data_IF_241258687005
#
_entry.id   IF_241258687005
#
_cell.length_a   1.000
_cell.length_b   1.000
_cell.length_c   1.000
_cell.angle_alpha   90.00
_cell.angle_beta   90.00
_cell.angle_gamma   90.00
#
_symmetry.space_group_name_H-M   'P 1'
#
loop_
_entity.id
_entity.type
_entity.pdbx_description
1 polymer ?
#
# COMPACT_ATOMS: atom_id res chain seq x y z
N UNK A 1 21.02 -29.61 56.84
CA UNK A 1 20.87 -29.92 55.83
C UNK A 1 19.14 -29.54 54.95
N UNK A 2 17.95 -28.67 55.87
CA UNK A 2 17.18 -28.20 55.37
C UNK A 2 17.31 -26.60 54.82
N UNK A 3 18.25 -25.78 54.85
CA UNK A 3 18.38 -24.78 54.13
C UNK A 3 18.91 -25.21 52.72
N UNK A 4 19.55 -26.01 52.57
CA UNK A 4 20.09 -26.22 51.26
C UNK A 4 19.16 -26.97 49.68
N UNK A 5 17.50 -27.16 50.80
CA UNK A 5 16.77 -27.76 49.64
C UNK A 5 15.96 -26.14 48.94
N UNK A 6 15.60 -24.94 50.28
CA UNK A 6 15.06 -23.77 49.87
C UNK A 6 16.06 -23.71 48.72
N UNK A 7 17.38 -23.24 48.68
CA UNK A 7 18.57 -22.56 47.67
C UNK A 7 17.95 -23.18 46.75
N UNK A 8 18.14 -24.74 46.66
CA UNK A 8 18.08 -25.81 45.39
C UNK A 8 17.05 -24.90 44.43
N UNK A 9 15.44 -25.04 45.43
CA UNK A 9 13.93 -25.20 44.88
C UNK A 9 13.83 -23.28 44.26
N UNK A 10 14.73 -22.42 44.78
CA UNK A 10 14.64 -20.71 44.72
C UNK A 10 15.44 -20.73 42.89
N UNK A 11 16.68 -21.69 42.72
CA UNK A 11 17.92 -21.57 42.04
C UNK A 11 17.04 -22.10 40.84
N UNK A 12 16.66 -23.41 41.01
CA UNK A 12 15.91 -23.62 40.07
C UNK A 12 14.38 -23.23 39.14
N UNK A 13 13.93 -22.31 39.92
CA UNK A 13 12.69 -21.57 39.82
C UNK A 13 13.60 -20.11 38.90
N UNK A 14 14.31 -19.21 39.50
CA UNK A 14 15.30 -18.79 38.85
C UNK A 14 15.68 -19.26 37.56
N UNK A 15 16.40 -20.18 37.37
CA UNK A 15 16.75 -20.91 35.87
C UNK A 15 15.76 -21.27 35.10
N UNK A 16 14.46 -21.45 35.64
CA UNK A 16 13.79 -22.14 34.76
C UNK A 16 12.70 -20.43 33.87
N UNK A 17 12.59 -19.44 34.85
CA UNK A 17 12.35 -18.38 34.14
C UNK A 17 13.21 -17.50 33.49
N UNK A 18 14.76 -17.68 33.97
CA UNK A 18 15.37 -17.30 32.74
C UNK A 18 15.30 -17.84 31.24
N UNK A 19 15.18 -18.79 31.44
CA UNK A 19 14.95 -20.16 30.22
C UNK A 19 13.62 -19.90 29.29
N UNK A 20 12.67 -19.54 30.30
CA UNK A 20 11.24 -18.86 29.35
C UNK A 20 11.36 -17.60 28.76
N UNK A 21 11.99 -16.86 29.96
CA UNK A 21 12.61 -15.12 29.09
C UNK A 21 13.53 -15.47 28.21
N UNK A 22 14.40 -16.25 27.78
CA UNK A 22 15.51 -16.71 26.42
C UNK A 22 14.37 -17.05 25.44
N UNK A 23 13.89 -17.99 26.09
CA UNK A 23 13.10 -18.85 24.75
C UNK A 23 12.10 -17.55 23.93
N UNK A 24 11.18 -16.73 24.63
CA UNK A 24 10.31 -15.66 24.63
C UNK A 24 11.22 -14.76 23.36
N UNK A 25 12.38 -14.90 24.25
CA UNK A 25 13.32 -13.23 23.40
C UNK A 25 13.30 -13.84 21.70
N UNK A 26 14.39 -15.11 21.95
CA UNK A 26 14.54 -15.69 20.72
C UNK A 26 13.19 -16.21 19.59
N UNK A 27 12.25 -16.72 20.22
CA UNK A 27 10.92 -16.47 19.38
C UNK A 27 10.69 -15.48 18.54
N UNK A 28 10.79 -14.65 19.48
CA UNK A 28 10.50 -12.84 19.24
C UNK A 28 11.72 -12.47 17.90
N UNK A 29 12.43 -12.98 18.41
CA UNK A 29 13.62 -12.20 17.36
C UNK A 29 13.51 -13.24 15.73
N UNK A 30 13.38 -14.64 16.07
CA UNK A 30 13.01 -15.48 14.93
C UNK A 30 11.83 -14.87 13.95
N UNK A 31 10.93 -15.07 14.77
CA UNK A 31 9.08 -14.26 14.79
C UNK A 31 9.68 -12.78 13.65
N UNK A 32 10.38 -12.13 14.22
CA UNK A 32 11.03 -11.06 13.81
C UNK A 32 11.67 -10.46 12.54
N UNK A 33 12.80 -11.82 12.66
CA UNK A 33 13.62 -11.57 11.64
C UNK A 33 13.10 -12.17 10.17
N UNK A 34 12.63 -13.01 9.89
CA UNK A 34 11.41 -14.24 9.60
C UNK A 34 10.84 -12.90 8.62
N UNK A 35 10.26 -11.93 9.26
CA UNK A 35 9.05 -10.88 8.58
C UNK A 35 9.54 -9.22 8.52
N UNK A 36 11.46 -9.45 8.76
CA UNK A 36 12.11 -8.54 9.03
C UNK A 36 12.53 -8.31 7.39
N UNK A 37 12.88 -9.52 6.47
CA UNK A 37 12.93 -9.14 4.54
C UNK A 37 12.01 -8.09 4.08
N UNK A 38 11.07 -7.42 4.65
CA UNK A 38 10.85 -6.76 3.74
C UNK A 38 10.10 -5.13 4.69
N UNK A 39 10.61 -4.74 5.78
CA UNK A 39 10.47 -3.23 6.19
C UNK A 39 11.54 -2.68 6.91
N UNK A 40 12.05 -1.89 6.28
CA UNK A 40 13.05 -0.70 6.84
C UNK A 40 11.84 -0.02 7.83
N UNK A 41 12.31 0.40 9.29
CA UNK A 41 12.40 1.36 9.92
C UNK A 41 11.24 1.34 11.22
N UNK A 42 10.41 0.17 11.39
CA UNK A 42 9.86 -0.06 12.99
C UNK A 42 10.74 -0.51 13.77
N UNK A 43 10.40 -0.10 15.05
CA UNK A 43 11.23 -1.32 16.07
C UNK A 43 10.60 -2.06 16.53
N UNK A 44 10.70 -3.49 17.14
CA UNK A 44 10.26 -4.54 17.72
C UNK A 44 9.36 -4.43 18.93
N UNK A 45 9.49 -3.44 18.99
CA UNK A 45 9.16 -2.60 20.67
C UNK A 45 7.84 -1.87 19.95
N UNK A 46 7.60 -1.07 18.98
CA UNK A 46 6.21 -0.55 18.73
C UNK A 46 5.15 -1.75 18.09
N UNK A 47 5.86 -2.57 17.22
CA UNK A 47 5.09 -3.96 16.84
C UNK A 47 4.27 -4.27 18.27
N UNK A 48 5.54 -5.18 19.27
CA UNK A 48 4.68 -5.30 20.23
C UNK A 48 3.99 -4.39 21.19
N UNK A 49 3.41 -3.37 21.13
CA UNK A 49 2.70 -2.72 21.70
C UNK A 49 1.15 -2.24 20.92
N UNK A 50 1.62 -2.46 19.66
CA UNK A 50 0.04 -2.07 18.42
C UNK A 50 -0.49 -3.63 18.52
N UNK A 51 0.48 -5.21 18.55
CA UNK A 51 -0.58 -6.14 18.29
C UNK A 51 -1.10 -6.67 19.61
N UNK A 52 -2.37 -6.52 19.48
CA UNK A 52 -3.61 -6.81 20.56
C UNK A 52 -3.40 -8.23 20.95
N UNK A 53 -3.16 -8.73 20.15
CA UNK A 53 -3.01 -10.54 20.35
C UNK A 53 -1.55 -10.31 21.41
N UNK A 54 -0.13 -10.20 21.41
CA UNK A 54 0.55 -10.30 21.64
C UNK A 54 0.86 -9.59 23.51
N UNK A 55 0.09 -9.10 23.74
CA UNK A 55 -1.00 -8.47 25.03
C UNK A 55 -1.39 -9.51 25.67
N UNK A 56 -2.15 -10.02 24.69
CA UNK A 56 -3.32 -11.28 25.37
C UNK A 56 -2.40 -12.42 25.90
N UNK A 57 -1.45 -12.75 24.76
CA UNK A 57 -0.92 -13.71 24.86
C UNK A 57 -0.04 -13.16 26.56
N UNK A 58 0.75 -12.38 26.43
CA UNK A 58 1.22 -11.95 27.42
C UNK A 58 0.55 -11.65 28.73
N UNK A 59 -0.71 -11.38 29.17
CA UNK A 59 -1.30 -11.33 29.93
C UNK A 59 -1.67 -12.53 30.87
N UNK A 60 -2.23 -13.85 29.30
CA UNK A 60 -2.32 -14.71 29.91
C UNK A 60 -1.35 -15.67 30.33
N UNK A 61 -0.16 -15.74 29.86
CA UNK A 61 1.04 -16.14 30.69
C UNK A 61 1.50 -15.67 31.54
N UNK A 62 1.62 -14.18 31.93
CA UNK A 62 1.38 -13.88 33.23
C UNK A 62 0.33 -14.83 34.37
N UNK A 63 -0.77 -14.51 34.36
CA UNK A 63 -2.19 -15.02 34.91
C UNK A 63 -1.82 -16.82 35.14
N UNK A 64 -1.42 -17.39 33.80
CA UNK A 64 -1.05 -18.85 34.71
C UNK A 64 0.33 -19.08 34.99
N UNK A 65 1.33 -17.95 34.89
CA UNK A 65 2.09 -18.15 35.93
C UNK A 65 1.85 -18.07 37.11
N UNK A 66 1.16 -16.95 37.43
CA UNK A 66 0.64 -16.62 39.30
C UNK A 66 -0.25 -17.63 39.84
N UNK A 67 -1.19 -18.22 38.84
CA UNK A 67 -1.95 -19.34 39.31
C UNK A 67 -0.97 -20.63 39.45
N UNK A 68 0.27 -20.70 38.85
CA UNK A 68 0.97 -21.93 39.12
C UNK A 68 1.83 -21.41 40.79
N UNK A 69 2.36 -20.73 40.54
CA UNK A 69 3.06 -20.01 41.70
C UNK A 69 2.17 -19.84 43.19
N UNK A 70 0.56 -19.52 43.16
CA UNK A 70 -0.42 -19.45 44.34
C UNK A 70 -0.62 -20.77 44.87
N UNK A 71 -0.39 -21.68 43.41
CA UNK A 71 -0.91 -23.56 43.53
C UNK A 71 0.34 -24.10 44.64
N UNK A 72 1.41 -23.16 43.94
CA UNK A 72 2.84 -24.03 44.16
C UNK A 72 2.92 -24.03 46.06
N UNK A 73 2.32 -22.71 46.95
CA UNK A 73 2.67 -21.68 47.80
C UNK A 73 1.80 -22.94 48.53
N UNK A 74 0.60 -22.80 48.34
CA UNK A 74 -0.41 -23.81 49.01
C UNK A 74 -0.21 -25.59 48.83
N UNK A 75 0.38 -26.09 48.28
CA UNK A 75 0.93 -27.13 47.60
C UNK A 75 2.39 -27.73 48.51
N UNK A 76 3.31 -26.90 49.29
CA UNK A 76 4.47 -27.02 50.00
C UNK A 76 4.54 -28.24 51.14
N UNK A 77 2.58 -28.61 51.30
CA UNK A 77 2.90 -29.76 52.31
C UNK A 77 2.90 -30.92 51.58
N UNK A 78 2.35 -31.31 50.43
CA UNK A 78 1.97 -32.81 49.58
C UNK A 78 2.97 -32.78 48.32
N UNK A 79 3.79 -33.80 48.77
CA UNK A 79 4.60 -33.93 47.24
C UNK A 79 3.78 -35.05 46.43
N UNK A 80 2.65 -35.59 46.92
CA UNK A 80 1.84 -36.65 45.95
C UNK A 80 1.33 -35.57 45.19
N UNK A 81 0.58 -34.49 45.96
CA UNK A 81 -0.27 -33.41 44.84
C UNK A 81 0.60 -32.92 43.34
N UNK A 82 2.04 -32.56 43.62
CA UNK A 82 3.21 -32.45 42.23
C UNK A 82 3.34 -33.07 41.23
N UNK A 83 2.75 -34.65 41.46
CA UNK A 83 2.77 -35.46 40.07
C UNK A 83 1.94 -35.65 39.68
N UNK A 84 0.37 -35.26 40.19
CA UNK A 84 -0.86 -34.99 39.43
C UNK A 84 -1.00 -33.66 38.90
N UNK A 85 -0.73 -32.74 39.25
CA UNK A 85 -0.62 -31.18 38.96
C UNK A 85 0.17 -30.73 37.82
N UNK A 86 1.21 -31.17 37.85
CA UNK A 86 1.84 -30.86 36.69
C UNK A 86 2.00 -31.01 35.15
N UNK A 87 1.24 -32.53 35.25
CA UNK A 87 0.99 -32.81 34.05
C UNK A 87 -0.18 -32.34 32.81
N UNK A 88 -1.54 -32.38 33.85
CA UNK A 88 -2.29 -31.24 33.22
C UNK A 88 -2.02 -29.43 32.92
N UNK A 89 -0.89 -29.09 33.58
CA UNK A 89 -1.21 -27.32 33.41
C UNK A 89 0.18 -27.83 32.22
N UNK A 90 1.15 -28.62 32.17
CA UNK A 90 2.31 -28.83 30.91
C UNK A 90 1.69 -28.54 29.91
N UNK A 91 0.64 -29.51 29.55
CA UNK A 91 -0.56 -30.16 28.80
C UNK A 91 -1.14 -29.20 28.30
N UNK A 92 -1.77 -28.12 29.08
CA UNK A 92 -2.68 -26.62 28.94
C UNK A 92 -1.44 -26.23 27.95
N UNK A 93 -0.77 -25.47 28.75
CA UNK A 93 0.47 -24.70 27.93
C UNK A 93 0.86 -25.03 26.66
N UNK A 94 1.29 -26.74 26.23
CA UNK A 94 1.73 -26.78 25.40
C UNK A 94 0.21 -26.69 24.50
N UNK A 95 -0.54 -27.40 24.93
CA UNK A 95 -1.95 -26.63 23.31
C UNK A 95 -2.28 -25.62 23.12
N UNK A 96 -1.95 -24.64 24.15
CA UNK A 96 -2.08 -23.32 23.97
C UNK A 96 -1.12 -22.38 22.86
N UNK A 97 0.09 -22.81 23.08
CA UNK A 97 1.17 -22.75 22.30
C UNK A 97 1.09 -23.44 20.83
N UNK A 98 0.31 -25.00 20.98
CA UNK A 98 0.53 -25.24 19.22
C UNK A 98 -0.75 -24.67 18.95
N UNK A 99 -2.04 -24.37 19.49
CA UNK A 99 -3.31 -23.37 18.74
C UNK A 99 -2.43 -22.04 18.39
N UNK A 100 -1.83 -21.42 19.23
CA UNK A 100 -1.04 -20.27 18.87
C UNK A 100 -0.45 -20.43 17.48
N UNK A 101 0.36 -21.32 17.08
CA UNK A 101 1.36 -21.55 16.03
C UNK A 101 0.08 -22.00 15.09
N UNK A 102 -0.96 -22.94 15.07
CA UNK A 102 -1.39 -23.40 14.29
C UNK A 102 -2.35 -22.36 13.67
N UNK A 103 -2.87 -21.54 14.21
CA UNK A 103 -3.88 -20.06 14.01
C UNK A 103 -2.64 -19.39 13.21
N UNK A 104 -1.15 -18.67 13.50
CA UNK A 104 -0.26 -18.21 12.55
C UNK A 104 -0.32 -18.91 11.60
N UNK A 105 0.13 -19.90 11.36
CA UNK A 105 0.20 -20.59 10.25
C UNK A 105 -1.10 -20.81 8.95
N UNK A 106 -2.17 -21.16 9.88
CA UNK A 106 -3.60 -20.64 8.98
C UNK A 106 -3.79 -18.80 8.31
N UNK A 107 -3.30 -18.39 9.55
CA UNK A 107 -3.05 -17.12 8.66
C UNK A 107 -2.46 -16.97 7.73
N UNK A 108 -1.05 -17.62 7.96
CA UNK A 108 -0.17 -17.59 7.07
C UNK A 108 -0.67 -17.68 5.87
N UNK A 109 -1.24 -18.67 5.87
CA UNK A 109 -1.80 -19.79 4.60
C UNK A 109 -2.91 -19.07 3.83
N UNK A 110 -3.61 -18.46 4.57
CA UNK A 110 -4.94 -17.84 3.54
C UNK A 110 -4.00 -16.77 3.09
N UNK A 111 -3.30 -15.58 3.98
CA UNK A 111 -2.72 -14.68 2.65
C UNK A 111 -1.80 -15.58 1.67
N UNK A 112 -1.56 -16.82 1.68
CA UNK A 112 -0.82 -17.38 0.23
C UNK A 112 -1.40 -17.71 -0.58
N UNK A 113 -2.53 -18.50 -0.26
CA UNK A 113 -3.92 -18.88 -0.65
C UNK A 113 -4.14 -17.97 -1.80
N UNK A 114 -4.46 -16.50 -1.22
CA UNK A 114 -4.56 -15.43 -1.94
C UNK A 114 -3.64 -15.31 -3.19
N UNK A 115 -2.68 -15.43 -3.43
CA UNK A 115 -0.96 -15.03 -3.70
C UNK A 115 -1.18 -16.29 -5.11
N UNK A 116 -1.89 -17.41 -5.00
CA UNK A 116 -1.39 -18.35 -6.23
C UNK A 116 -2.53 -18.54 -7.09
N UNK A 117 -3.47 -17.98 -6.73
CA UNK A 117 -4.94 -18.92 -7.81
C UNK A 117 -5.39 -18.22 -8.82
N UNK A 118 -4.42 -16.63 -9.57
CA UNK A 118 -4.39 -16.39 -10.51
C UNK A 118 -3.26 -17.15 -11.20
N UNK A 119 -3.74 -17.94 -12.44
CA UNK A 119 -2.86 -18.11 -13.56
C UNK A 119 -3.07 -16.76 -14.50
N UNK A 120 -1.96 -16.13 -14.00
CA UNK A 120 -1.63 -14.48 -14.67
C UNK A 120 -0.50 -14.89 -15.71
N UNK A 121 -0.91 -15.05 -17.35
CA UNK A 121 0.07 -14.72 -17.71
C UNK A 121 1.03 -13.41 -17.63
N UNK A 122 1.99 -13.20 -16.97
CA UNK A 122 2.26 -11.84 -16.75
C UNK A 122 2.17 -10.75 -17.55
N UNK A 123 1.12 -9.66 -17.19
CA UNK A 123 0.67 -9.33 -17.96
C UNK A 123 1.72 -7.70 -18.57
N UNK A 124 2.48 -8.11 -18.91
CA UNK A 124 3.51 -7.33 -19.43
C UNK A 124 3.41 -5.79 -19.26
N UNK A 125 2.40 -5.52 -19.58
CA UNK A 125 1.77 -4.08 -20.09
C UNK A 125 1.29 -3.09 -18.45
N UNK A 126 0.92 -3.82 -17.05
CA UNK A 126 0.92 -3.70 -16.29
C UNK A 126 1.98 -3.29 -15.19
N UNK A 127 3.18 -4.57 -15.43
CA UNK A 127 4.14 -4.24 -14.72
C UNK A 127 5.33 -3.14 -15.63
N UNK A 128 4.77 -3.16 -16.72
CA UNK A 128 5.54 -1.88 -17.98
C UNK A 128 5.01 -0.57 -17.27
N UNK A 129 3.76 -0.58 -17.18
CA UNK A 129 3.30 0.81 -16.78
C UNK A 129 3.81 1.45 -15.47
N UNK A 130 3.77 0.34 -14.34
CA UNK A 130 4.56 0.39 -12.66
C UNK A 130 5.64 1.17 -12.68
N UNK A 131 6.90 0.86 -13.73
CA UNK A 131 7.97 0.74 -13.60
C UNK A 131 8.16 2.76 -14.20
N UNK A 132 6.83 2.94 -15.38
CA UNK A 132 6.82 4.37 -15.69
C UNK A 132 6.14 5.37 -14.73
N UNK A 133 5.32 4.79 -13.85
CA UNK A 133 4.41 5.35 -12.77
C UNK A 133 5.28 5.60 -11.51
N UNK A 134 6.18 4.40 -11.32
CA UNK A 134 7.59 4.46 -10.05
C UNK A 134 8.27 5.96 -10.56
N UNK A 135 9.14 5.60 -11.89
CA UNK A 135 9.77 7.08 -12.38
C UNK A 135 9.39 8.30 -12.29
N UNK A 136 8.13 8.02 -12.92
CA UNK A 136 7.16 9.64 -12.33
C UNK A 136 7.29 10.27 -11.08
N UNK A 137 6.59 9.18 -10.02
CA UNK A 137 6.69 9.18 -8.95
C UNK A 137 8.58 9.68 -8.38
N UNK A 138 9.11 9.07 -8.83
CA UNK A 138 10.14 9.57 -8.27
C UNK A 138 10.74 11.21 -8.86
N UNK A 139 10.54 11.05 -9.83
CA UNK A 139 10.54 13.13 -10.15
C UNK A 139 9.94 13.78 -9.50
N UNK A 140 8.62 13.40 -9.70
CA UNK A 140 8.05 14.36 -8.58
C UNK A 140 8.32 14.52 -6.91
N UNK A 141 8.66 13.67 -6.14
CA UNK A 141 9.30 13.79 -5.29
C UNK A 141 10.28 14.21 -5.09
N UNK A 142 11.20 14.57 -5.95
CA UNK A 142 12.51 15.35 -5.76
C UNK A 142 11.80 16.89 -5.91
N UNK A 143 10.52 17.62 -6.00
CA UNK A 143 10.05 18.61 -6.29
C UNK A 143 10.14 19.82 -4.94
N UNK A 144 10.73 20.62 -5.57
CA UNK A 144 10.38 21.94 -4.29
C UNK A 144 9.14 21.98 -4.17
N UNK A 145 8.32 22.22 -2.78
CA UNK A 145 7.03 22.90 -2.46
C UNK A 145 6.90 24.09 -3.15
N UNK A 146 5.68 24.40 -4.43
CA UNK A 146 4.95 25.61 -4.98
C UNK A 146 5.61 26.30 -3.33
N UNK A 147 6.24 27.88 -3.71
CA UNK A 147 6.66 29.15 -2.61
C UNK A 147 5.25 29.38 -2.64
N UNK A 148 4.98 30.20 -1.50
CA UNK A 148 3.68 30.38 -1.15
C UNK A 148 2.45 31.26 -1.89
N UNK A 149 3.07 32.26 -2.95
CA UNK A 149 3.09 33.73 -3.28
C UNK A 149 3.20 34.26 -5.12
N UNK A 150 4.01 32.99 -5.36
CA UNK A 150 4.41 33.29 -6.62
C UNK A 150 4.21 32.58 -8.23
N UNK A 151 3.35 33.09 -9.16
CA UNK A 151 3.04 31.97 -9.94
C UNK A 151 4.18 31.46 -10.88
N UNK A 152 4.16 30.44 -10.71
CA UNK A 152 5.14 29.39 -10.76
C UNK A 152 5.03 29.28 -12.38
N UNK A 153 5.93 29.25 -13.34
CA UNK A 153 5.86 28.72 -14.98
C UNK A 153 6.93 27.18 -14.99
N UNK A 154 6.65 26.05 -15.92
CA UNK A 154 7.60 25.49 -16.31
C UNK A 154 8.94 26.15 -16.68
N UNK A 155 9.34 27.23 -16.95
CA UNK A 155 10.39 27.82 -17.28
C UNK A 155 11.23 28.25 -16.45
N UNK A 156 10.88 27.68 -15.25
CA UNK A 156 12.16 28.32 -13.83
C UNK A 156 12.95 27.18 -13.60
N UNK A 157 14.26 27.30 -13.91
CA UNK A 157 14.98 26.13 -12.64
C UNK A 157 14.30 25.74 -11.63
N UNK A 158 14.05 24.20 -11.68
CA UNK A 158 14.40 23.43 -10.24
C UNK A 158 12.43 22.91 -10.07
N UNK A 159 11.46 23.19 -11.11
CA UNK A 159 10.17 23.26 -10.79
C UNK A 159 10.12 22.12 -12.04
N UNK A 160 8.68 21.70 -12.17
CA UNK A 160 8.17 20.46 -12.64
C UNK A 160 8.49 20.57 -13.81
N UNK A 161 9.27 19.84 -14.77
CA UNK A 161 9.06 20.01 -16.15
C UNK A 161 7.75 19.12 -17.12
N UNK A 162 6.40 19.48 -17.50
CA UNK A 162 5.52 18.86 -18.01
C UNK A 162 6.33 17.55 -19.46
N UNK A 163 7.25 18.48 -19.62
CA UNK A 163 7.76 17.29 -21.08
C UNK A 163 8.71 16.33 -20.87
N UNK A 164 8.58 16.33 -19.50
CA UNK A 164 9.21 15.14 -18.38
C UNK A 164 8.06 13.84 -18.32
N UNK A 165 6.87 14.03 -19.15
CA UNK A 165 6.08 12.82 -19.26
C UNK A 165 6.26 11.97 -20.68
N UNK A 166 6.41 12.47 -21.48
CA UNK A 166 7.13 12.30 -22.80
C UNK A 166 8.46 11.18 -22.39
N UNK A 167 9.32 11.35 -21.43
CA UNK A 167 10.50 10.53 -21.40
C UNK A 167 10.17 9.34 -20.57
N UNK A 168 9.26 9.37 -19.36
CA UNK A 168 8.24 8.16 -18.83
C UNK A 168 7.40 7.16 -19.40
N UNK A 169 6.88 8.05 -20.32
CA UNK A 169 5.38 7.56 -21.60
C UNK A 169 6.28 7.63 -22.85
N UNK A 170 6.67 6.80 -23.24
CA UNK A 170 8.09 6.66 -24.41
C UNK A 170 7.08 5.89 -25.47
N UNK A 171 5.48 6.25 -25.64
CA UNK A 171 4.77 5.85 -26.78
C UNK A 171 4.12 6.98 -26.92
N UNK A 172 4.38 7.94 -26.13
CA UNK A 172 3.68 9.34 -26.71
C UNK A 172 4.82 10.66 -27.09
N UNK A 173 4.30 10.95 -27.62
CA UNK A 173 4.39 12.79 -28.29
C UNK A 173 3.70 13.63 -28.53
N UNK A 174 4.41 14.97 -28.17
CA UNK A 174 3.19 16.19 -28.71
C UNK A 174 3.56 16.26 -30.05
N UNK A 175 2.39 17.02 -30.73
CA UNK A 175 2.03 17.56 -32.36
C UNK A 175 3.67 18.36 -32.36
N UNK A 176 3.74 17.80 -33.63
CA UNK A 176 4.77 19.14 -34.43
C UNK A 176 4.30 20.26 -34.09
N UNK A 177 5.65 20.99 -33.52
CA UNK A 177 5.22 22.68 -32.85
C UNK A 177 4.69 22.99 -31.85
N UNK A 178 3.92 21.88 -30.87
CA UNK A 178 3.63 22.02 -29.68
C UNK A 178 4.36 21.85 -28.43
N UNK A 179 4.41 22.33 -27.29
CA UNK A 179 5.04 21.61 -26.31
C UNK A 179 3.91 21.65 -24.65
N UNK A 180 4.04 21.11 -24.17
CA UNK A 180 3.20 21.36 -22.61
C UNK A 180 4.02 22.45 -21.68
N UNK A 181 3.17 22.90 -21.24
CA UNK A 181 3.70 23.89 -19.95
C UNK A 181 2.63 23.98 -18.91
N UNK A 182 2.47 24.12 -18.01
CA UNK A 182 1.43 24.35 -17.06
C UNK A 182 1.64 25.98 -16.51
N UNK A 183 0.35 26.14 -16.57
CA UNK A 183 0.22 27.44 -14.85
C UNK A 183 -0.01 26.60 -13.22
N UNK A 184 -0.02 27.59 -12.71
CA UNK A 184 -0.35 27.31 -11.49
C UNK A 184 -1.00 27.85 -10.24
N UNK A 185 -2.36 27.63 -10.29
CA UNK A 185 -3.26 28.22 -9.48
C UNK A 185 -2.93 28.03 -7.72
N UNK A 186 -3.16 28.70 -6.87
CA UNK A 186 -3.15 28.66 -5.42
C UNK A 186 -4.23 29.73 -5.06
N UNK A 187 -4.83 29.02 -4.33
CA UNK A 187 -5.80 29.49 -3.80
C UNK A 187 -5.73 29.18 -1.97
N UNK A 188 -6.27 30.14 -0.81
CA UNK A 188 -6.22 29.98 0.10
C UNK A 188 -6.44 28.54 0.87
N UNK A 189 -7.45 27.91 0.25
CA UNK A 189 -7.85 26.55 0.42
C UNK A 189 -7.08 25.26 -0.36
N UNK A 190 -6.51 25.71 -1.21
CA UNK A 190 -5.86 24.66 -2.45
C UNK A 190 -5.27 25.14 -3.56
N UNK A 191 -3.88 24.44 -4.15
CA UNK A 191 -3.48 24.79 -5.17
C UNK A 191 -3.38 23.53 -6.06
N UNK A 192 -3.80 23.44 -7.38
CA UNK A 192 -3.26 22.57 -8.44
C UNK A 192 -2.67 23.41 -9.80
N UNK A 193 -2.02 22.49 -10.67
CA UNK A 193 -1.18 23.15 -11.92
C UNK A 193 -2.59 22.91 -13.04
N UNK A 194 -2.65 23.76 -13.51
CA UNK A 194 -3.13 23.49 -14.96
C UNK A 194 -2.28 23.48 -16.17
N UNK A 195 -2.58 22.33 -16.80
CA UNK A 195 -1.44 21.51 -18.45
C UNK A 195 -2.18 22.21 -19.34
N UNK A 196 -1.44 23.13 -20.03
CA UNK A 196 -1.80 23.04 -21.56
C UNK A 196 -0.84 22.76 -22.53
N UNK A 197 -1.05 22.96 -23.82
CA UNK A 197 0.03 23.04 -24.71
C UNK A 197 -0.29 24.45 -25.65
N UNK A 198 1.16 24.67 -25.78
CA UNK A 198 1.18 25.86 -26.51
C UNK A 198 2.36 25.91 -27.45
N UNK A 199 2.34 26.98 -28.68
CA UNK A 199 3.27 26.59 -29.66
C UNK A 199 4.82 27.07 -29.17
N UNK A 200 5.95 26.21 -29.89
CA UNK A 200 7.00 26.60 -29.43
C UNK A 200 7.38 28.17 -29.99
N UNK A 201 7.93 28.23 -28.59
CA UNK A 201 8.33 30.09 -28.58
C UNK A 201 7.70 31.17 -28.40
N UNK A 202 5.99 30.50 -27.99
CA UNK A 202 5.25 31.19 -27.25
C UNK A 202 5.49 31.54 -26.15
N UNK A 203 5.27 32.56 -25.40
CA UNK A 203 5.36 32.63 -23.90
C UNK A 203 4.93 31.95 -23.13
N UNK A 204 4.92 31.73 -21.91
CA UNK A 204 3.93 30.71 -21.02
C UNK A 204 2.64 30.91 -21.24
N UNK A 205 1.48 31.15 -20.87
CA UNK A 205 0.26 31.66 -20.33
C UNK A 205 0.30 31.86 -18.95
N UNK A 206 -0.60 32.85 -18.35
CA UNK A 206 -0.43 32.59 -16.57
C UNK A 206 -1.77 32.68 -16.43
N UNK A 207 -2.82 32.87 -16.99
CA UNK A 207 -4.49 32.55 -16.88
C UNK A 207 -4.41 31.67 -17.37
N UNK A 208 -6.23 31.13 -16.96
CA UNK A 208 -6.93 29.71 -17.23
C UNK A 208 -7.14 29.86 -19.15
N UNK A 209 -6.19 28.65 -19.61
CA UNK A 209 -6.08 28.91 -21.04
C UNK A 209 -6.95 27.67 -20.98
N UNK A 210 -8.16 27.74 -21.31
CA UNK A 210 -9.03 26.85 -22.13
C UNK A 210 -8.68 26.04 -23.41
N UNK A 211 -7.46 24.45 -23.15
CA UNK A 211 -7.35 24.03 -24.80
C UNK A 211 -7.31 22.67 -24.25
N UNK A 212 -7.67 21.61 -25.04
CA UNK A 212 -7.69 20.48 -24.69
C UNK A 212 -6.18 20.01 -25.39
N UNK A 213 -5.30 20.39 -24.33
CA UNK A 213 -3.55 20.15 -25.00
C UNK A 213 -3.80 18.68 -24.70
N UNK A 214 -4.39 17.64 -24.56
CA UNK A 214 -4.36 16.25 -24.59
C UNK A 214 -4.88 15.59 -26.52
N UNK A 215 -5.43 16.77 -26.77
CA UNK A 215 -5.73 16.24 -28.74
C UNK A 215 -4.44 17.16 -29.31
N UNK A 216 -3.78 17.40 -28.75
CA UNK A 216 -1.90 17.40 -29.51
C UNK A 216 -1.14 16.63 -28.71
N UNK A 217 -1.18 15.47 -28.35
CA UNK A 217 -0.52 14.07 -28.26
C UNK A 217 -1.43 13.80 -29.33
N UNK A 218 0.08 12.61 -29.78
CA UNK A 218 0.37 11.61 -30.84
C UNK A 218 0.69 10.33 -30.20
N UNK A 219 0.18 9.46 -30.73
CA UNK A 219 0.05 7.81 -30.04
C UNK A 219 0.43 7.08 -31.21
N UNK A 220 1.37 6.20 -31.01
CA UNK A 220 1.42 5.28 -32.00
C UNK A 220 1.24 4.08 -32.52
N UNK A 221 -0.31 4.05 -31.94
CA UNK A 221 -0.97 3.25 -32.33
C UNK A 221 -0.88 1.69 -31.68
N UNK A 222 -0.08 1.56 -30.35
CA UNK A 222 -0.28 0.11 -29.44
C UNK A 222 -1.00 0.22 -28.89
N UNK A 223 -0.78 -0.77 -27.86
CA UNK A 223 -2.10 -0.74 -26.64
C UNK A 223 -1.51 -0.22 -25.41
N UNK A 224 0.16 -0.19 -25.46
CA UNK A 224 0.72 0.61 -24.47
C UNK A 224 0.64 2.03 -24.98
N UNK A 225 0.79 2.43 -26.17
CA UNK A 225 0.31 3.98 -26.19
C UNK A 225 -1.37 4.33 -25.93
N UNK A 226 -1.59 3.81 -26.00
CA UNK A 226 -3.08 3.83 -25.70
C UNK A 226 -3.55 4.21 -23.95
N UNK A 227 -2.63 3.34 -23.52
CA UNK A 227 -2.84 2.99 -22.02
C UNK A 227 -1.41 4.31 -21.43
N UNK A 228 -0.45 4.69 -21.92
CA UNK A 228 0.24 5.63 -21.38
C UNK A 228 -1.05 7.13 -21.46
N UNK A 229 -1.68 7.11 -23.07
CA UNK A 229 -1.90 8.37 -23.10
C UNK A 229 -3.51 8.57 -21.72
N UNK A 230 -4.29 7.85 -21.71
CA UNK A 230 -5.81 7.30 -20.67
C UNK A 230 -4.82 7.83 -19.37
N UNK A 231 -3.60 6.95 -19.19
CA UNK A 231 -2.91 7.65 -18.01
C UNK A 231 -2.66 9.04 -17.48
N UNK A 232 -2.03 9.27 -18.94
CA UNK A 232 -1.30 10.86 -18.62
C UNK A 232 -3.09 11.76 -18.79
N UNK A 233 -3.21 11.62 -19.60
CA UNK A 233 -4.87 12.54 -19.60
C UNK A 233 -5.71 12.73 -18.21
N UNK A 234 -5.49 11.35 -17.05
CA UNK A 234 -5.68 11.42 -15.64
C UNK A 234 -4.95 11.82 -14.75
N UNK A 235 -3.91 11.17 -15.01
CA UNK A 235 -2.53 12.19 -14.29
C UNK A 235 -1.74 12.98 -14.45
N UNK A 236 -1.59 14.25 -15.92
CA UNK A 236 -1.17 15.29 -15.65
C UNK A 236 -0.78 16.30 -15.22
N UNK A 237 -2.19 16.39 -14.28
CA UNK A 237 -2.34 17.61 -13.29
C UNK A 237 -2.21 17.30 -11.99
N UNK A 238 -1.50 15.94 -11.70
CA UNK A 238 -1.63 15.34 -10.26
C UNK A 238 -0.08 15.55 -9.84
N UNK A 239 0.57 16.86 -9.72
CA UNK A 239 1.63 17.41 -9.15
C UNK A 239 1.45 18.59 -8.66
N UNK A 240 2.22 19.13 -7.93
CA UNK A 240 2.26 20.38 -6.26
C UNK A 240 0.57 20.31 -5.90
N UNK A 241 0.30 19.62 -5.96
CA UNK A 241 -1.10 19.96 -5.07
C UNK A 241 -0.88 20.15 -3.64
N UNK A 242 -1.83 20.86 -3.38
CA UNK A 242 -1.96 21.44 -2.01
C UNK A 242 -3.14 21.23 -0.97
N UNK A 243 -3.31 21.46 -0.38
CA UNK A 243 -4.46 21.99 1.01
C UNK A 243 -5.61 20.61 0.51
N UNK A 244 -6.84 21.46 0.18
CA UNK A 244 -7.80 20.45 -0.30
C UNK A 244 -7.37 19.83 -1.47
N UNK A 245 -6.89 20.31 -2.74
CA UNK A 245 -6.70 19.03 -3.74
C UNK A 245 -5.89 17.79 -3.60
N UNK A 246 -5.02 18.00 -2.20
CA UNK A 246 -4.39 16.68 -1.79
C UNK A 246 -5.39 15.94 -1.86
N UNK A 247 -6.61 16.12 -0.79
CA UNK A 247 -7.73 15.27 -0.53
C UNK A 247 -8.67 14.53 -2.00
N UNK A 248 -8.73 15.61 -3.02
CA UNK A 248 -8.93 15.03 -4.37
C UNK A 248 -8.54 14.48 -5.26
N UNK A 249 -7.06 14.69 -5.35
CA UNK A 249 -6.67 14.22 -5.91
C UNK A 249 -6.56 12.56 -6.23
N UNK A 250 -6.64 12.25 -7.63
CA UNK A 250 -7.20 11.15 -7.90
C UNK A 250 -6.11 10.09 -7.38
N UNK A 251 -6.92 8.78 -7.05
CA UNK A 251 -6.21 7.42 -6.45
C UNK A 251 -5.11 7.25 -7.06
N UNK A 252 -3.91 6.55 -6.56
CA UNK A 252 -2.95 6.19 -6.89
C UNK A 252 -3.13 5.16 -7.88
N UNK A 253 -2.96 5.07 -9.43
CA UNK A 253 -3.04 4.04 -10.29
C UNK A 253 -2.44 2.83 -9.71
N UNK A 254 -2.98 1.83 -10.10
CA UNK A 254 -2.74 0.03 -9.33
C UNK A 254 -2.32 -0.50 -10.55
N UNK A 255 -1.02 -0.63 -11.14
CA UNK A 255 -0.81 -1.36 -12.27
C UNK A 255 -0.09 -2.51 -11.76
N UNK A 256 0.59 -2.71 -10.94
CA UNK A 256 1.22 -4.01 -10.27
C UNK A 256 0.33 -4.94 -9.14
N UNK A 257 1.19 -6.37 -9.51
CA UNK A 257 0.98 -7.03 -8.02
C UNK A 257 1.49 -6.61 -6.62
N UNK A 258 2.59 -6.26 -6.97
CA UNK A 258 3.40 -5.83 -5.75
C UNK A 258 2.64 -4.12 -5.44
N UNK A 259 2.52 -3.57 -6.26
CA UNK A 259 1.82 -2.32 -5.72
C UNK A 259 0.29 -2.67 -4.95
N UNK A 260 -0.37 -3.15 -5.56
CA UNK A 260 -1.62 -3.61 -5.14
C UNK A 260 -1.43 -4.56 -3.86
N UNK A 261 -0.46 -5.35 -3.11
CA UNK A 261 -0.16 -5.76 -2.03
C UNK A 261 0.37 -5.04 -0.77
N UNK A 262 1.04 -3.96 -1.91
CA UNK A 262 1.98 -3.22 -0.83
C UNK A 262 0.36 -2.12 -0.55
N UNK A 263 -0.39 -1.59 -1.13
CA UNK A 263 -1.32 -1.18 -0.60
C UNK A 263 -2.32 -1.70 0.63
N UNK A 264 -3.15 -3.24 0.10
CA UNK A 264 -3.47 -4.23 0.95
C UNK A 264 -2.41 -4.15 1.99
N UNK A 265 -1.65 -4.51 2.03
CA UNK A 265 -0.59 -3.92 3.69
C UNK A 265 -0.69 -2.92 4.29
N UNK A 266 -0.79 -1.84 3.53
CA UNK A 266 -0.70 -0.61 4.40
C UNK A 266 -2.11 -0.06 4.97
N UNK A 267 -2.94 -1.46 4.61
CA UNK A 267 -4.38 -1.64 5.46
C UNK A 267 -5.63 -0.87 4.97
N UNK A 268 -5.20 0.15 3.69
CA UNK A 268 -6.13 0.69 3.21
C UNK A 268 -7.55 1.11 3.84
N UNK A 269 -7.58 1.63 5.25
CA UNK A 269 -8.82 1.26 5.85
C UNK A 269 -9.66 0.59 5.13
N UNK A 270 -9.64 -1.02 4.65
CA UNK A 270 -9.85 -2.20 3.69
C UNK A 270 -10.73 -2.57 5.29
N UNK A 271 -11.76 -3.20 6.00
CA UNK A 271 -12.18 -3.88 6.67
C UNK A 271 -12.14 -5.40 6.34
N UNK A 272 -11.61 -6.36 7.37
CA UNK A 272 -11.23 -7.36 7.20
C UNK A 272 -12.58 -8.61 5.94
N UNK A 273 -13.80 -7.77 5.60
CA UNK A 273 -14.52 -8.34 4.66
C UNK A 273 -14.11 -8.06 3.31
N UNK A 274 -13.55 -6.91 2.68
CA UNK A 274 -13.08 -5.90 1.88
C UNK A 274 -11.49 -6.72 1.52
N UNK A 275 -10.75 -7.21 2.28
CA UNK A 275 -9.64 -7.82 2.47
C UNK A 275 -9.52 -9.04 1.53
N UNK A 276 -10.77 -9.85 1.45
CA UNK A 276 -11.16 -11.29 1.13
C UNK A 276 -11.57 -10.95 -1.07
N UNK A 277 -12.23 -10.12 -0.66
CA UNK A 277 -12.56 -9.36 -1.71
C UNK A 277 -11.53 -8.96 -2.96
N UNK A 278 -10.51 -8.15 -1.89
CA UNK A 278 -9.03 -7.60 -2.32
C UNK A 278 -8.48 -8.87 -3.43
N UNK A 279 -8.42 -9.97 -3.03
CA UNK A 279 -7.41 -10.89 -3.20
C UNK A 279 -8.04 -11.73 -4.67
N UNK A 280 -9.13 -11.37 -5.38
CA UNK A 280 -9.90 -12.08 -6.11
C UNK A 280 -10.00 -10.91 -7.26
N UNK A 281 -9.44 -10.24 -6.67
CA UNK A 281 -10.19 -8.28 -7.98
C UNK A 281 -9.21 -8.63 -8.95
N UNK A 282 -9.34 -8.93 -10.48
CA UNK A 282 -8.43 -8.25 -11.86
C UNK A 282 -8.24 -6.86 -11.64
N UNK A 283 -6.96 -6.47 -11.25
CA UNK A 283 -6.78 -4.59 -11.10
C UNK A 283 -5.65 -4.98 -12.43
N UNK A 284 -5.43 -5.67 -13.43
CA UNK A 284 -4.39 -5.33 -14.56
C UNK A 284 -5.31 -4.46 -15.68
N UNK A 285 -4.11 -3.63 -15.92
CA UNK A 285 -4.88 -2.85 -17.03
C UNK A 285 -5.05 -3.51 -18.64
N UNK A 286 -6.17 -3.17 -18.89
CA UNK A 286 -6.75 -3.62 -20.27
C UNK A 286 -6.82 -2.61 -21.14
N UNK A 287 -6.82 -3.27 -22.67
CA UNK A 287 -6.99 -2.50 -23.77
C UNK A 287 -7.46 -3.10 -24.57
N UNK A 288 -8.23 -2.42 -25.20
CA UNK A 288 -8.99 -3.47 -26.26
C UNK A 288 -9.67 -2.32 -27.71
N UNK A 289 -8.65 -2.69 -28.77
CA UNK A 289 -8.51 -2.17 -30.01
C UNK A 289 -9.77 -2.84 -30.71
N UNK A 290 -10.46 -1.26 -31.10
CA UNK A 290 -11.63 -1.72 -32.29
C UNK A 290 -11.42 -1.32 -33.27
N UNK A 291 -12.44 -0.82 -34.41
CA UNK A 291 -11.94 -0.69 -35.59
C UNK A 291 -12.06 0.77 -35.69
N UNK A 292 -13.30 1.89 -35.05
CA UNK A 292 -13.04 3.36 -34.85
C UNK A 292 -12.30 3.83 -33.17
N UNK A 293 -12.46 2.65 -32.51
CA UNK A 293 -12.43 3.46 -30.91
C UNK A 293 -11.41 2.42 -30.18
N UNK A 294 -10.98 2.87 -29.13
CA UNK A 294 -10.08 2.31 -28.49
C UNK A 294 -10.62 1.91 -26.76
N UNK A 295 -11.01 0.97 -26.07
CA UNK A 295 -11.30 0.86 -24.44
C UNK A 295 -10.01 0.79 -23.68
N UNK A 296 -9.96 1.32 -22.90
CA UNK A 296 -9.20 1.44 -21.98
C UNK A 296 -9.07 1.08 -20.50
N UNK A 297 -9.21 0.43 -19.39
CA UNK A 297 -9.26 0.34 -18.52
C UNK A 297 -8.17 -0.02 -17.58
N UNK A 298 -8.52 0.74 -16.43
CA UNK A 298 -7.36 0.33 -15.33
C UNK A 298 -7.55 0.83 -13.59
N UNK A 299 -7.51 -0.08 -12.76
CA UNK A 299 -7.89 0.54 -11.57
C UNK A 299 -7.12 1.59 -10.64
N UNK A 300 -7.70 2.16 -10.05
CA UNK A 300 -7.16 3.41 -8.92
C UNK A 300 -7.56 3.21 -7.93
N UNK A 301 -6.82 3.85 -6.62
CA UNK A 301 -7.23 3.63 -5.40
C UNK A 301 -6.72 5.23 -4.48
N UNK A 302 -7.87 5.51 -4.35
CA UNK A 302 -8.36 6.53 -3.44
C UNK A 302 -8.13 6.37 -1.70
N UNK A 303 -7.92 7.40 -0.80
CA UNK A 303 -8.19 7.09 0.35
C UNK A 303 -9.65 7.34 0.77
N UNK A 304 -10.90 7.55 -0.50
CA UNK A 304 -12.54 8.22 -0.17
C UNK A 304 -12.94 6.91 -0.98
N UNK A 305 -12.43 7.10 -2.04
CA UNK A 305 -13.42 5.68 -3.23
C UNK A 305 -13.04 4.45 -2.99
N UNK A 306 -11.58 3.73 -2.28
CA UNK A 306 -11.66 2.41 -2.60
C UNK A 306 -11.03 2.66 -3.74
N UNK A 307 -10.79 1.13 -3.73
CA UNK A 307 -10.40 0.45 -5.36
C UNK A 307 -11.57 1.06 -6.24
N UNK A 308 -11.51 1.70 -7.57
CA UNK A 308 -12.11 1.88 -8.73
C UNK A 308 -11.55 1.60 -10.13
N UNK A 309 -12.54 1.43 -10.57
CA UNK A 309 -11.52 0.77 -11.89
C UNK A 309 -12.49 1.75 -13.29
N UNK A 310 -11.27 2.46 -13.61
CA UNK A 310 -11.48 3.50 -14.97
C UNK A 310 -11.75 2.93 -16.25
N UNK A 311 -12.50 3.09 -17.00
CA UNK A 311 -12.48 3.00 -18.39
C UNK A 311 -13.15 3.83 -19.53
N UNK A 312 -12.14 4.37 -20.56
CA UNK A 312 -11.93 5.13 -21.15
C UNK A 312 -11.60 4.67 -22.61
N UNK A 313 -13.07 5.38 -23.14
CA UNK A 313 -13.02 5.02 -24.39
C UNK A 313 -12.88 5.86 -25.50
N UNK A 314 -11.30 6.01 -26.19
CA UNK A 314 -10.75 6.70 -27.11
C UNK A 314 -10.91 7.22 -28.88
N UNK A 315 -11.00 7.55 -29.31
CA UNK A 315 -11.13 7.36 -30.59
C UNK A 315 -9.91 7.04 -31.21
N UNK A 316 -9.75 5.85 -32.14
CA UNK A 316 -8.90 5.75 -33.10
C UNK A 316 -7.70 6.77 -33.42
N UNK A 317 -8.90 7.54 -34.23
CA UNK A 317 -8.56 8.45 -35.63
C UNK A 317 -7.72 9.71 -34.70
N UNK A 318 -6.78 10.42 -34.68
CA UNK A 318 -6.64 11.71 -34.15
C UNK A 318 -7.65 12.62 -34.57
N UNK A 319 -7.33 13.23 -33.58
CA UNK A 319 -6.72 14.01 -32.18
C UNK A 319 -7.24 13.04 -31.31
N UNK A 320 -7.28 11.68 -31.33
CA UNK A 320 -7.81 11.10 -30.22
C UNK A 320 -8.52 11.40 -29.28
N UNK A 321 -9.80 11.94 -29.54
CA UNK A 321 -11.03 12.14 -28.55
C UNK A 321 -10.95 11.48 -27.28
N UNK A 322 -11.41 11.81 -26.14
CA UNK A 322 -12.40 10.57 -25.13
C UNK A 322 -13.84 10.59 -25.39
N UNK A 323 -14.30 9.73 -26.05
CA UNK A 323 -15.58 9.61 -26.31
C UNK A 323 -16.64 9.43 -25.42
N UNK A 324 -15.87 8.67 -23.99
CA UNK A 324 -16.91 7.97 -22.81
C UNK A 324 -15.77 7.93 -21.70
N UNK A 325 -16.03 7.93 -20.51
CA UNK A 325 -15.44 7.79 -19.25
C UNK A 325 -16.55 6.94 -18.20
N UNK A 326 -16.16 6.07 -17.77
CA UNK A 326 -16.95 4.99 -16.58
C UNK A 326 -15.97 5.12 -15.71
N UNK A 327 -16.72 4.87 -14.26
CA UNK A 327 -16.12 4.69 -13.18
C UNK A 327 -16.69 3.33 -12.33
N UNK A 328 -16.25 2.12 -12.46
CA UNK A 328 -16.84 1.17 -11.58
C UNK A 328 -16.08 0.65 -9.89
N UNK A 329 -16.83 1.33 -9.00
CA UNK A 329 -16.15 0.69 -7.51
C UNK A 329 -15.86 -0.56 -7.81
N UNK A 330 -14.90 -0.78 -7.26
CA UNK A 330 -14.04 -2.28 -7.68
C UNK A 330 -14.69 -2.84 -6.03
N UNK A 331 -14.17 -1.83 -4.96
CA UNK A 331 -14.03 -2.24 -3.45
C UNK A 331 -14.21 -0.94 -2.93
N UNK A 332 -15.27 -0.75 -2.33
CA UNK A 332 -15.64 0.76 -1.12
C UNK A 332 -14.78 0.75 -0.51
N UNK A 333 -13.83 1.71 0.08
CA UNK A 333 -13.62 2.48 0.75
C UNK A 333 -14.31 2.48 2.36
N UNK A 334 -13.89 1.60 3.61
CA UNK A 334 -14.57 1.73 4.87
C UNK A 334 -14.06 2.71 5.57
N UNK A 335 -14.20 3.50 5.47
CA UNK A 335 -13.82 4.98 7.19
C UNK A 335 -13.85 4.35 8.37
N UNK A 336 -14.62 3.24 8.66
CA UNK A 336 -15.11 3.13 9.90
C UNK A 336 -16.15 4.47 10.38
N UNK A 337 -16.46 4.83 9.62
CA UNK A 337 -18.02 5.83 9.95
C UNK A 337 -18.82 5.45 9.32
N UNK A 338 -19.77 4.95 10.20
CA UNK A 338 -21.67 5.14 9.82
C UNK A 338 -21.98 6.20 9.44
N UNK A 339 -22.51 6.27 8.50
CA UNK A 339 -23.44 7.78 8.51
C UNK A 339 -24.85 7.29 8.64
#
# INVERSE_FOLDING_TARGET
MRNNERLRSILLALLLAGLSYFLVKNLVVFVGNDLQGNREGTTLLEWMLDSRLAWTLYLYLVACFSFFYLGFRLASGLRWYWRMLSFPVLCCVFFVMLWGVANAVLYSQERRVCLHQGILAENDLGECLQRKLDMLETHRSGLPSPDDGNHVTALQEGVFDPQYYFSCFTNLSMESGFVLDYSYSQSWFAGSPWIYARNVGETPAIDDVDCDWFLKVHLNGTEESYLEYAVLYRYADQFYLTGHAIKGSEGRIVASKAQYENLINKGLGLGARSMKQACVIDFYPRVRIAEDSVEVSFCSFSGHGGLVRKTITIAREHAHRILNEDEETVIKYDCGWIM
#
